data_IF_708389068782
#
_entry.id   IF_708389068782
#
_cell.length_a   1.000
_cell.length_b   1.000
_cell.length_c   1.000
_cell.angle_alpha   90.00
_cell.angle_beta   90.00
_cell.angle_gamma   90.00
#
_symmetry.space_group_name_H-M   'P 1'
#
loop_
_entity.id
_entity.type
_entity.pdbx_description
1 polymer ?
#
# COMPACT_ATOMS: atom_id res chain seq x y z
N UNK A 1 25.86 16.92 52.90
CA UNK A 1 25.11 16.73 51.60
C UNK A 1 26.61 17.05 50.86
N UNK A 2 28.01 15.85 50.96
CA UNK A 2 28.08 15.01 50.17
C UNK A 2 28.84 15.31 49.31
N UNK A 3 30.19 15.04 48.86
CA UNK A 3 31.20 15.01 48.23
C UNK A 3 31.52 14.17 47.35
N UNK A 4 32.11 14.73 46.21
CA UNK A 4 33.17 13.85 45.59
C UNK A 4 33.57 14.91 44.42
N UNK A 5 34.95 15.59 44.11
CA UNK A 5 36.69 14.98 43.72
C UNK A 5 36.29 13.97 42.41
N UNK A 6 36.48 14.58 41.26
CA UNK A 6 37.88 13.71 41.08
C UNK A 6 38.47 15.08 39.83
N UNK A 7 39.96 14.94 39.53
CA UNK A 7 40.28 14.83 38.50
C UNK A 7 41.12 13.96 37.79
N UNK A 8 41.20 13.93 36.62
CA UNK A 8 41.82 13.06 35.51
C UNK A 8 41.77 13.90 34.39
N UNK A 9 42.45 14.89 33.47
CA UNK A 9 43.96 14.04 33.19
C UNK A 9 43.21 13.23 31.70
N UNK A 10 43.10 13.43 30.27
CA UNK A 10 43.85 12.93 29.46
C UNK A 10 43.74 14.44 28.04
N UNK A 11 45.34 14.10 27.90
CA UNK A 11 46.25 14.83 26.57
C UNK A 11 46.77 13.05 25.96
N UNK A 12 45.69 13.38 24.91
CA UNK A 12 46.74 12.42 23.65
C UNK A 12 46.17 12.99 22.30
N UNK A 13 46.58 14.15 21.60
CA UNK A 13 46.67 13.66 20.09
C UNK A 13 46.68 12.22 19.53
N UNK A 14 45.73 12.12 18.47
CA UNK A 14 46.49 11.70 16.91
C UNK A 14 45.72 11.56 16.12
N UNK A 15 46.68 12.19 14.88
CA UNK A 15 45.94 12.23 13.44
C UNK A 15 46.11 11.10 13.28
N UNK A 16 44.74 10.41 12.25
CA UNK A 16 44.44 9.28 11.69
C UNK A 16 43.35 9.97 10.01
N UNK A 17 44.37 10.08 10.13
CA UNK A 17 44.39 10.46 7.83
C UNK A 17 43.59 9.23 7.70
N UNK A 18 42.41 8.93 7.50
CA UNK A 18 42.00 7.90 6.43
C UNK A 18 41.20 8.48 5.66
N UNK A 19 41.99 8.04 3.99
CA UNK A 19 41.68 8.30 2.91
C UNK A 19 40.37 7.67 2.36
N UNK A 20 38.93 7.78 1.97
CA UNK A 20 38.37 6.88 1.53
C UNK A 20 38.41 7.27 -0.02
N UNK A 21 39.41 6.06 -0.65
CA UNK A 21 39.78 5.27 -1.78
C UNK A 21 38.91 4.10 -1.52
N UNK A 22 37.93 3.86 -2.34
CA UNK A 22 37.76 3.04 -3.08
C UNK A 22 35.83 2.88 -3.15
N UNK A 23 35.70 3.75 -4.85
CA UNK A 23 34.63 3.32 -5.38
C UNK A 23 34.34 2.37 -5.69
N UNK A 24 32.72 1.55 -5.56
CA UNK A 24 32.50 0.44 -6.38
C UNK A 24 30.97 -0.61 -5.72
N UNK A 25 30.76 0.39 -4.37
CA UNK A 25 29.75 -0.20 -3.92
C UNK A 25 28.36 0.23 -3.84
N UNK A 26 28.39 1.49 -4.20
CA UNK A 26 27.19 2.45 -4.18
C UNK A 26 25.83 2.35 -5.44
N UNK A 27 26.36 2.15 -6.31
CA UNK A 27 25.18 1.40 -7.16
C UNK A 27 24.36 1.08 -7.18
N UNK A 28 25.19 -0.50 -6.34
CA UNK A 28 23.72 -1.46 -6.12
C UNK A 28 22.93 -0.95 -4.85
N UNK A 29 23.46 -0.60 -3.69
CA UNK A 29 22.68 0.35 -2.68
C UNK A 29 21.50 1.11 -3.33
N UNK A 30 22.07 1.79 -4.06
CA UNK A 30 20.94 2.77 -4.83
C UNK A 30 20.35 2.11 -5.51
N UNK A 31 20.39 1.45 -6.26
CA UNK A 31 19.86 0.26 -7.30
C UNK A 31 18.51 0.08 -6.56
N UNK A 32 18.45 -0.69 -5.43
CA UNK A 32 17.99 -1.41 -4.84
C UNK A 32 16.78 -0.84 -4.37
N UNK A 33 17.34 0.47 -3.43
CA UNK A 33 16.12 1.21 -2.35
C UNK A 33 15.18 1.98 -3.75
N UNK A 34 16.39 2.17 -5.42
CA UNK A 34 14.76 2.63 -6.39
C UNK A 34 13.92 1.50 -6.28
N UNK A 35 14.39 -0.09 -7.16
CA UNK A 35 13.31 -0.61 -7.56
C UNK A 35 12.34 -1.65 -6.13
N UNK A 36 12.36 -1.10 -4.85
CA UNK A 36 12.02 -1.11 -3.60
C UNK A 36 10.99 -0.40 -3.57
N UNK A 37 11.56 1.04 -3.83
CA UNK A 37 10.39 2.39 -3.88
C UNK A 37 9.42 1.94 -5.03
N UNK A 38 9.99 1.43 -6.21
CA UNK A 38 8.78 1.51 -7.42
C UNK A 38 8.16 0.72 -7.31
N UNK A 39 8.55 -0.36 -6.51
CA UNK A 39 7.57 -1.66 -6.33
C UNK A 39 6.41 -1.13 -5.05
N UNK A 40 6.54 -0.67 -4.07
CA UNK A 40 5.76 0.05 -3.37
C UNK A 40 4.65 0.62 -3.77
N UNK A 41 5.55 1.74 -4.87
CA UNK A 41 4.51 2.29 -5.42
C UNK A 41 3.47 1.73 -6.24
N UNK A 42 3.89 0.88 -7.42
CA UNK A 42 3.10 -0.36 -7.44
C UNK A 42 2.05 -1.23 -6.94
N UNK A 43 2.46 -1.77 -5.88
CA UNK A 43 1.68 -1.69 -5.15
C UNK A 43 0.49 -1.19 -4.64
N UNK A 44 0.84 0.30 -4.01
CA UNK A 44 0.01 0.83 -3.93
C UNK A 44 -1.30 1.71 -4.67
N UNK A 45 -0.64 1.88 -6.38
CA UNK A 45 -1.80 2.21 -6.80
C UNK A 45 -2.52 0.70 -7.09
N UNK A 46 -2.39 -0.36 -7.15
CA UNK A 46 -3.14 -1.69 -7.35
C UNK A 46 -4.03 -1.67 -5.96
N UNK A 47 -4.10 -1.06 -4.69
CA UNK A 47 -4.81 -1.23 -3.61
C UNK A 47 -5.57 -0.09 -4.37
N UNK A 48 -5.39 0.84 -4.32
CA UNK A 48 -6.15 2.30 -4.57
C UNK A 48 -6.97 1.93 -5.90
N UNK A 49 -6.75 1.17 -7.03
CA UNK A 49 -7.71 0.89 -7.76
C UNK A 49 -8.88 -0.17 -7.81
N UNK A 50 -8.01 -1.18 -6.57
CA UNK A 50 -8.86 -2.14 -5.88
C UNK A 50 -10.34 -1.53 -4.80
N UNK A 51 -9.65 -0.58 -4.56
CA UNK A 51 -10.61 0.12 -3.85
C UNK A 51 -11.58 0.81 -4.03
N UNK A 52 -11.24 1.64 -5.58
CA UNK A 52 -12.25 2.36 -6.42
C UNK A 52 -12.93 0.87 -6.71
N UNK A 53 -12.78 -0.22 -7.61
CA UNK A 53 -13.43 -1.04 -8.15
C UNK A 53 -14.86 -1.57 -6.78
N UNK A 54 -14.09 -1.75 -5.61
CA UNK A 54 -15.10 -2.03 -4.53
C UNK A 54 -16.21 -1.08 -4.23
N UNK A 55 -15.55 0.13 -4.14
CA UNK A 55 -16.54 1.65 -4.19
C UNK A 55 -17.58 1.03 -5.44
N UNK A 56 -17.14 1.30 -6.63
CA UNK A 56 -18.11 1.00 -7.49
C UNK A 56 -19.28 0.03 -7.07
N UNK A 57 -19.11 -1.24 -6.76
CA UNK A 57 -19.55 -2.42 -6.71
C UNK A 57 -20.41 -2.21 -5.76
N UNK A 58 -20.22 -1.35 -4.52
CA UNK A 58 -21.01 -1.36 -3.27
C UNK A 58 -22.08 -0.36 -3.91
N UNK A 59 -21.88 0.66 -4.50
CA UNK A 59 -23.01 1.18 -5.31
C UNK A 59 -23.81 0.27 -6.26
N UNK A 60 -23.32 -0.54 -7.04
CA UNK A 60 -24.15 -0.71 -8.14
C UNK A 60 -24.91 -2.03 -7.25
N UNK A 61 -24.87 -2.20 -6.03
CA UNK A 61 -25.20 -3.53 -5.82
C UNK A 61 -27.07 -2.64 -4.81
N UNK A 62 -26.61 -1.40 -4.15
CA UNK A 62 -27.28 -0.59 -3.80
C UNK A 62 -27.93 -0.44 -4.40
N UNK A 63 -28.16 0.25 -5.61
CA UNK A 63 -28.93 0.61 -6.65
C UNK A 63 -30.02 -0.52 -7.15
N UNK A 64 -29.63 -1.91 -6.88
CA UNK A 64 -30.51 -3.50 -7.18
C UNK A 64 -31.82 -3.21 -6.34
N UNK A 65 -32.73 -3.66 -7.05
CA UNK A 65 -34.10 -3.85 -5.96
C UNK A 65 -33.60 -4.98 -4.98
N UNK A 66 -34.65 -4.86 -4.07
CA UNK A 66 -34.32 -5.48 -2.93
C UNK A 66 -34.00 -7.16 -3.06
N UNK A 67 -34.83 -7.52 -3.56
CA UNK A 67 -34.81 -9.05 -3.81
C UNK A 67 -33.40 -9.64 -4.49
N UNK A 68 -32.61 -8.63 -5.35
CA UNK A 68 -31.55 -9.06 -5.93
C UNK A 68 -30.22 -8.34 -4.81
N UNK A 69 -30.68 -7.82 -4.42
CA UNK A 69 -29.53 -6.84 -3.86
C UNK A 69 -29.17 -7.72 -2.39
N UNK A 70 -29.28 -8.15 -1.68
CA UNK A 70 -28.70 -9.27 -0.41
C UNK A 70 -28.11 -10.71 -1.19
N UNK A 71 -28.30 -11.31 -2.24
CA UNK A 71 -27.64 -11.74 -2.35
C UNK A 71 -26.09 -11.51 -2.98
N UNK A 72 -25.91 -10.31 -4.14
CA UNK A 72 -24.98 -9.62 -4.53
C UNK A 72 -23.87 -8.95 -3.53
N UNK A 73 -24.70 -8.41 -2.27
CA UNK A 73 -23.94 -7.66 -1.27
C UNK A 73 -23.09 -9.20 -0.30
N UNK A 74 -23.92 -10.27 -0.22
CA UNK A 74 -23.14 -11.20 0.71
C UNK A 74 -22.32 -11.56 -0.42
N UNK A 75 -21.82 -11.75 -1.39
CA UNK A 75 -20.81 -11.71 -2.54
C UNK A 75 -20.10 -11.29 -2.16
N UNK A 76 -20.14 -9.75 -2.36
CA UNK A 76 -19.24 -8.67 -2.29
C UNK A 76 -18.82 -8.63 -0.76
N UNK A 77 -19.26 -9.28 -0.10
CA UNK A 77 -18.79 -9.43 1.63
C UNK A 77 -17.85 -10.39 1.53
N UNK A 78 -17.75 -11.68 0.94
CA UNK A 78 -17.15 -12.32 0.73
C UNK A 78 -15.82 -11.78 -0.24
N UNK A 79 -15.98 -11.56 -1.28
CA UNK A 79 -14.67 -10.89 -2.00
C UNK A 79 -14.15 -9.74 -0.94
N UNK A 80 -14.79 -8.86 -0.31
CA UNK A 80 -13.82 -8.06 0.31
C UNK A 80 -12.96 -9.15 2.06
N UNK A 81 -13.90 -9.89 2.07
CA UNK A 81 -12.58 -10.89 3.31
C UNK A 81 -11.75 -11.47 2.19
N UNK A 82 -12.04 -11.73 1.18
CA UNK A 82 -10.64 -12.71 0.26
C UNK A 82 -9.87 -11.43 -0.19
N UNK A 83 -9.94 -10.44 0.21
CA UNK A 83 -9.16 -9.03 -0.20
C UNK A 83 -8.06 -8.80 1.08
N UNK A 84 -7.92 -9.37 1.93
CA UNK A 84 -7.19 -9.18 3.34
C UNK A 84 -6.49 -10.54 3.14
N UNK A 85 -6.66 -11.61 2.04
CA UNK A 85 -5.54 -12.40 2.31
C UNK A 85 -5.34 -13.15 1.00
N UNK A 86 -5.79 -12.26 -0.12
CA UNK A 86 -5.51 -12.46 -1.23
C UNK A 86 -6.19 -11.52 -2.29
N UNK A 87 -5.23 -10.64 -2.22
CA UNK A 87 -6.18 -9.34 -2.81
C UNK A 87 -5.86 -9.54 -4.59
N UNK A 88 -5.08 -10.17 -5.32
CA UNK A 88 -5.01 -10.49 -6.54
C UNK A 88 -6.21 -11.15 -6.85
N UNK A 89 -6.21 -12.52 -6.55
CA UNK A 89 -7.37 -13.17 -6.60
C UNK A 89 -8.57 -12.28 -6.10
N UNK A 90 -9.10 -11.79 -5.10
CA UNK A 90 -10.23 -10.96 -4.52
C UNK A 90 -10.31 -9.68 -6.31
N UNK A 91 -9.15 -8.97 -6.79
CA UNK A 91 -9.46 -8.40 -7.72
C UNK A 91 -10.00 -9.14 -8.72
N UNK A 92 -9.44 -9.86 -9.20
CA UNK A 92 -10.14 -11.05 -10.50
C UNK A 92 -11.76 -11.43 -9.86
N UNK A 93 -11.79 -11.75 -8.94
CA UNK A 93 -13.30 -12.31 -8.15
C UNK A 93 -14.57 -11.01 -8.68
N UNK A 94 -13.45 -9.78 -8.41
CA UNK A 94 -14.30 -8.20 -8.43
C UNK A 94 -14.52 -8.43 -9.60
N UNK A 95 -13.77 -8.43 -11.09
CA UNK A 95 -13.91 -7.96 -11.82
C UNK A 95 -15.45 -9.07 -12.60
N UNK A 96 -14.90 -10.18 -12.60
CA UNK A 96 -16.28 -11.46 -12.73
C UNK A 96 -17.83 -10.81 -12.25
N UNK A 97 -17.63 -10.46 -10.81
CA UNK A 97 -19.13 -9.59 -10.64
C UNK A 97 -19.37 -8.74 -10.93
N UNK A 98 -18.33 -7.57 -10.86
CA UNK A 98 -18.79 -6.33 -12.16
C UNK A 98 -19.63 -6.73 -13.34
N UNK A 99 -18.86 -7.89 -14.31
CA UNK A 99 -19.25 -7.95 -15.32
C UNK A 99 -20.44 -8.70 -15.45
N UNK A 100 -20.91 -8.76 -14.00
CA UNK A 100 -22.61 -9.79 -14.30
C UNK A 100 -23.29 -8.22 -13.39
N UNK A 101 -22.82 -7.39 -13.01
CA UNK A 101 -24.04 -6.42 -12.43
C UNK A 101 -24.08 -5.22 -13.68
N UNK A 102 -24.95 -4.41 -13.82
CA UNK A 102 -25.58 -3.54 -15.01
C UNK A 102 -24.63 -2.44 -14.56
N UNK A 103 -24.11 -1.77 -15.48
CA UNK A 103 -22.87 -0.42 -15.54
C UNK A 103 -23.83 0.41 -14.60
N UNK A 104 -23.08 1.28 -13.64
CA UNK A 104 -23.85 2.13 -13.30
C UNK A 104 -24.44 3.94 -14.33
N UNK A 105 -25.61 3.95 -14.15
CA UNK A 105 -25.86 4.76 -15.38
C UNK A 105 -26.21 6.20 -13.52
N UNK A 106 -25.01 6.90 -13.82
CA UNK A 106 -25.18 8.08 -12.65
C UNK A 106 -26.43 9.08 -13.44
N UNK A 107 -27.68 9.40 -12.28
CA UNK A 107 -27.91 10.55 -13.90
C UNK A 107 -27.36 11.88 -13.69
N UNK A 108 -27.43 12.31 -14.99
CA UNK A 108 -25.98 13.73 -15.63
C UNK A 108 -26.56 14.43 -14.47
N UNK A 109 -25.45 15.21 -13.79
CA UNK A 109 -25.60 16.28 -13.19
C UNK A 109 -26.24 17.53 -13.69
N UNK A 110 -27.74 17.23 -13.02
CA UNK A 110 -29.07 18.87 -13.02
C UNK A 110 -28.08 20.19 -12.61
N UNK A 111 -27.57 20.55 -13.75
CA UNK A 111 -26.73 21.56 -13.87
C UNK A 111 -28.25 23.25 -13.88
#
# INVERSE_FOLDING_TARGET
MSAKSNADANASECAESAVPMAGGRTASAAEEARSVSAKSNADAEFYLDLARRLRDAHRRANALPEGVRIPVIRRLLTVTEGVKRDPVRASERLDKMLAELPPQVDPPPTR
#
